data_IF_756095162246
#
_entry.id   IF_756095162246
#
_cell.length_a   1.000
_cell.length_b   1.000
_cell.length_c   1.000
_cell.angle_alpha   90.00
_cell.angle_beta   90.00
_cell.angle_gamma   90.00
#
_symmetry.space_group_name_H-M   'P 1'
#
loop_
_entity.id
_entity.type
_entity.pdbx_description
1 polymer ?
#
# COMPACT_ATOMS: atom_id res chain seq x y z
N UNK A 1 -12.31 12.49 -8.03
CA UNK A 1 -12.66 12.22 -6.87
C UNK A 1 -11.66 11.33 -6.13
N UNK A 2 -11.32 11.39 -5.08
CA UNK A 2 -10.10 10.52 -4.11
C UNK A 2 -10.11 9.22 -3.85
N UNK A 3 -9.72 8.58 -4.38
CA UNK A 3 -10.03 6.95 -4.12
C UNK A 3 -8.81 6.61 -3.75
N UNK A 4 -9.20 5.43 -3.05
CA UNK A 4 -8.48 4.18 -2.46
C UNK A 4 -8.47 3.01 -3.17
N UNK A 5 -7.40 2.60 -3.54
CA UNK A 5 -7.12 1.45 -4.49
C UNK A 5 -6.79 0.38 -4.18
N UNK A 6 -6.27 0.12 -2.55
CA UNK A 6 -5.68 -0.96 -1.49
C UNK A 6 -5.53 -0.52 -0.16
N UNK A 7 -5.92 -1.11 0.29
CA UNK A 7 -5.48 -1.11 2.06
C UNK A 7 -4.68 -2.73 2.60
N UNK A 8 -3.98 -2.78 2.93
CA UNK A 8 -3.14 -3.92 3.11
C UNK A 8 -2.55 -4.40 4.76
N UNK A 9 -1.89 -4.61 5.73
CA UNK A 9 -1.29 -5.04 6.54
C UNK A 9 -0.50 -5.79 5.96
N UNK A 10 0.72 -5.80 6.43
CA UNK A 10 2.13 -6.66 6.47
C UNK A 10 3.01 -6.92 7.56
N UNK A 11 3.83 -7.70 7.64
CA UNK A 11 5.09 -7.87 8.46
C UNK A 11 6.58 -7.02 7.97
N UNK A 12 7.24 -6.71 8.91
CA UNK A 12 8.14 -5.99 8.20
C UNK A 12 8.89 -6.66 7.19
N UNK A 13 9.18 -8.12 7.21
CA UNK A 13 9.49 -8.42 5.86
C UNK A 13 8.74 -8.02 4.69
N UNK A 14 7.38 -7.30 4.40
CA UNK A 14 7.20 -7.17 3.13
C UNK A 14 5.86 -8.57 3.20
N UNK A 15 5.95 -9.22 3.83
CA UNK A 15 4.48 -10.31 3.67
C UNK A 15 3.49 -10.10 4.34
N UNK A 16 2.47 -9.67 3.48
CA UNK A 16 0.92 -9.54 3.38
C UNK A 16 0.27 -10.16 4.45
N UNK A 17 -0.26 -9.73 5.31
CA UNK A 17 -1.01 -10.57 6.15
C UNK A 17 -2.62 -10.97 5.78
N UNK A 18 -2.89 -9.62 5.62
CA UNK A 18 -4.13 -9.32 4.88
C UNK A 18 -4.04 -7.63 3.73
N UNK A 19 -5.13 -8.13 2.81
CA UNK A 19 -5.20 -7.38 2.22
C UNK A 19 -6.49 -6.53 1.48
N UNK A 20 -7.03 -5.88 1.02
CA UNK A 20 -8.09 -5.72 0.26
C UNK A 20 -7.80 -4.78 -1.12
N UNK A 21 -8.54 -4.52 -2.02
CA UNK A 21 -8.41 -4.13 -3.08
C UNK A 21 -9.97 -3.54 -3.78
N UNK A 22 -9.79 -2.32 -4.29
CA UNK A 22 -10.89 -1.96 -4.98
C UNK A 22 -10.37 -1.07 -6.53
N UNK A 23 -10.64 -2.14 -7.50
CA UNK A 23 -9.96 -2.23 -8.77
C UNK A 23 -10.78 -1.59 -9.99
N UNK A 24 -12.13 -1.41 -9.43
CA UNK A 24 -13.09 -1.03 -10.21
C UNK A 24 -13.25 -0.13 -11.58
N UNK A 25 -12.24 0.65 -11.12
CA UNK A 25 -11.78 1.90 -12.10
C UNK A 25 -11.22 1.32 -13.20
N UNK A 26 -10.62 0.31 -12.96
CA UNK A 26 -9.50 -0.68 -13.61
C UNK A 26 -10.69 -1.21 -14.82
N UNK A 27 -9.86 -1.53 -16.09
CA UNK A 27 -10.60 -2.24 -17.32
C UNK A 27 -10.39 -4.04 -16.91
N UNK A 28 -11.57 -5.03 -16.68
CA UNK A 28 -11.85 -6.00 -15.69
C UNK A 28 -10.53 -7.35 -16.58
N UNK A 29 -10.06 -6.93 -17.36
CA UNK A 29 -8.61 -8.02 -17.89
C UNK A 29 -7.68 -7.47 -17.32
N UNK A 30 -7.54 -5.99 -16.57
CA UNK A 30 -5.98 -5.51 -16.51
C UNK A 30 -6.28 -5.87 -14.63
N UNK A 31 -7.01 -6.16 -14.15
CA UNK A 31 -7.55 -5.95 -12.88
C UNK A 31 -6.74 -7.03 -12.05
N UNK A 32 -6.55 -8.31 -12.61
CA UNK A 32 -5.55 -8.89 -12.36
C UNK A 32 -4.11 -8.55 -12.24
N UNK A 33 -3.51 -8.27 -13.21
CA UNK A 33 -2.34 -7.39 -13.54
C UNK A 33 -2.05 -6.45 -12.55
N UNK A 34 -3.10 -5.70 -12.09
CA UNK A 34 -2.97 -4.24 -11.16
C UNK A 34 -2.75 -4.63 -9.88
N UNK A 35 -3.18 -5.73 -9.81
CA UNK A 35 -3.49 -6.67 -7.93
C UNK A 35 -2.45 -7.04 -8.29
N UNK A 36 -1.32 -7.58 -8.42
CA UNK A 36 -0.30 -8.63 -8.80
C UNK A 36 0.75 -7.43 -8.58
N UNK A 37 0.76 -6.05 -9.01
CA UNK A 37 1.49 -5.07 -9.00
C UNK A 37 1.34 -4.34 -7.31
N UNK A 38 0.70 -4.20 -6.83
CA UNK A 38 0.15 -3.74 -5.80
C UNK A 38 0.64 -4.76 -4.36
N UNK A 39 0.99 -5.60 -4.84
CA UNK A 39 0.96 -6.64 -3.93
C UNK A 39 2.90 -6.83 -3.86
N UNK A 40 3.39 -6.69 -5.16
CA UNK A 40 4.83 -6.42 -5.23
C UNK A 40 5.00 -5.01 -4.57
N UNK A 41 4.55 -3.59 -4.61
CA UNK A 41 4.58 -2.21 -3.97
C UNK A 41 4.37 -2.36 -2.91
N UNK A 42 3.61 -3.23 -2.15
CA UNK A 42 3.51 -3.12 -0.97
C UNK A 42 4.34 -4.07 0.00
N UNK A 43 4.88 -5.07 -1.12
CA UNK A 43 6.49 -5.89 -0.08
C UNK A 43 7.74 -4.82 -0.13
N UNK A 44 7.72 -4.31 -1.59
CA UNK A 44 9.06 -3.80 -1.45
C UNK A 44 8.77 -2.15 -1.04
N UNK A 45 7.96 -1.47 -0.67
CA UNK A 45 7.92 -0.21 -0.04
C UNK A 45 7.63 -0.42 1.47
N UNK A 46 7.29 -1.75 2.29
CA UNK A 46 7.34 -2.44 3.56
C UNK A 46 8.99 -2.81 3.79
N UNK A 47 9.34 -3.28 2.93
CA UNK A 47 11.01 -4.20 3.08
C UNK A 47 12.10 -2.82 3.44
N UNK A 48 11.67 -1.43 2.61
CA UNK A 48 12.17 -0.69 2.38
C UNK A 48 12.13 0.47 3.22
N UNK A 49 11.49 0.38 4.09
CA UNK A 49 10.86 1.63 5.34
C UNK A 49 11.49 0.73 6.74
N UNK A 50 12.29 1.55 7.41
CA UNK A 50 12.43 1.02 8.33
C UNK A 50 11.34 1.16 9.45
N UNK A 51 11.47 0.31 10.87
CA UNK A 51 10.18 0.82 12.21
C UNK A 51 10.85 1.93 12.16
N UNK A 52 9.70 2.24 12.87
CA UNK A 52 8.66 3.49 13.64
C UNK A 52 8.52 4.55 12.44
N UNK A 53 9.16 4.30 11.16
CA UNK A 53 9.33 5.23 9.85
C UNK A 53 7.42 5.41 9.70
N UNK A 54 7.29 6.18 9.02
CA UNK A 54 6.50 6.08 7.63
C UNK A 54 6.74 7.61 6.64
N UNK A 55 6.41 6.27 5.42
CA UNK A 55 7.01 6.84 4.16
C UNK A 55 5.74 6.83 3.11
N UNK A 56 5.77 8.36 2.45
CA UNK A 56 5.05 8.54 1.30
C UNK A 56 5.48 8.18 0.30
N UNK A 57 5.21 7.89 -0.98
CA UNK A 57 5.58 7.18 -2.00
C UNK A 57 4.75 7.77 -2.91
N UNK A 58 4.72 8.72 -3.75
CA UNK A 58 4.59 9.17 -5.09
C UNK A 58 4.74 7.94 -6.48
N UNK A 59 4.00 7.55 -7.25
CA UNK A 59 4.25 7.13 -8.22
C UNK A 59 3.60 7.38 -9.47
N UNK A 60 4.60 8.12 -10.75
CA UNK A 60 4.17 8.84 -11.72
C UNK A 60 2.68 9.66 -11.70
N UNK A 61 2.59 10.21 -10.87
CA UNK A 61 2.06 11.49 -10.51
C UNK A 61 0.55 11.13 -9.77
N UNK A 62 -0.20 9.76 -10.03
CA UNK A 62 -1.03 9.49 -10.07
C UNK A 62 -1.67 8.40 -8.78
N UNK A 63 -0.51 7.84 -8.47
CA UNK A 63 -0.63 6.90 -7.33
C UNK A 63 0.58 7.30 -6.43
N UNK A 64 -0.69 7.21 -4.95
CA UNK A 64 0.27 7.56 -3.90
C UNK A 64 -0.02 6.50 -2.82
N UNK A 65 1.40 5.60 -2.26
CA UNK A 65 1.78 4.35 -1.49
C UNK A 65 1.58 5.07 0.07
N UNK A 66 1.23 5.70 1.07
CA UNK A 66 1.24 5.99 2.15
C UNK A 66 1.79 4.20 3.06
N UNK A 67 3.03 4.66 3.56
CA UNK A 67 3.43 3.19 4.71
C UNK A 67 3.86 3.96 5.61
N UNK A 68 3.00 3.26 6.79
CA UNK A 68 3.51 3.16 8.18
C UNK A 68 4.32 1.67 8.51
N UNK A 69 5.45 1.66 9.34
CA UNK A 69 5.90 0.07 9.72
C UNK A 69 6.00 1.07 11.42
N UNK A 70 5.54 0.30 11.93
CA UNK A 70 5.31 0.02 13.32
C UNK A 70 6.53 0.00 13.94
N UNK A 71 6.64 -0.07 15.47
CA UNK A 71 8.41 -0.35 16.21
C UNK A 71 8.43 -1.83 16.66
N UNK A 72 7.01 -2.44 16.76
CA UNK A 72 6.44 -3.58 16.66
C UNK A 72 6.82 -4.94 15.53
N UNK A 73 7.20 -3.85 14.19
CA UNK A 73 7.04 -4.73 12.78
C UNK A 73 5.62 -4.63 12.18
N UNK A 74 4.81 -4.53 12.99
CA UNK A 74 3.78 -4.42 11.92
C UNK A 74 3.52 -3.65 11.10
N UNK A 75 3.06 -3.21 9.65
CA UNK A 75 3.57 -2.89 8.74
C UNK A 75 1.79 -2.16 7.96
N UNK A 76 1.20 -1.27 7.80
CA UNK A 76 0.21 -0.51 6.89
C UNK A 76 0.74 -0.14 6.30
N UNK A 77 -0.33 -0.34 4.71
CA UNK A 77 -0.34 0.41 3.28
C UNK A 77 -1.74 0.84 2.92
N UNK A 78 -1.64 1.81 2.53
CA UNK A 78 -2.46 2.24 1.95
C UNK A 78 -2.08 2.91 0.51
N UNK A 79 -2.89 2.54 -0.71
CA UNK A 79 -2.54 3.03 -2.14
C UNK A 79 -3.92 3.47 -2.11
N UNK A 80 -3.49 4.89 -2.82
CA UNK A 80 -4.36 5.80 -3.01
C UNK A 80 -4.48 6.26 -4.25
N UNK A 81 -5.26 7.35 -4.80
CA UNK A 81 -4.75 9.03 -5.73
C UNK A 81 -3.99 9.43 -5.12
N UNK A 82 -3.71 10.77 -6.18
CA UNK A 82 -2.66 11.86 -5.29
C UNK A 82 -3.85 13.21 -5.08
N UNK A 83 -4.92 13.11 -5.11
CA UNK A 83 -6.55 13.89 -4.63
C UNK A 83 -6.35 13.28 -3.06
N UNK A 84 -6.21 12.17 -2.56
CA UNK A 84 -6.82 11.54 -1.61
C UNK A 84 -5.68 12.46 -0.53
N UNK A 85 -6.49 12.77 0.80
CA UNK A 85 -5.57 13.63 1.96
C UNK A 85 -4.75 12.89 2.71
N UNK A 86 -3.38 13.21 2.79
CA UNK A 86 -2.42 12.12 2.76
C UNK A 86 -2.90 12.08 4.43
N UNK A 87 -3.37 13.41 5.33
CA UNK A 87 -3.84 13.18 7.01
C UNK A 87 -4.37 12.19 7.30
N UNK A 88 -5.69 11.91 5.92
CA UNK A 88 -6.74 10.92 6.18
C UNK A 88 -6.26 9.50 6.12
N UNK A 89 -4.84 9.45 5.26
CA UNK A 89 -4.52 8.34 4.58
C UNK A 89 -3.90 7.04 6.09
N UNK A 90 -2.81 8.30 6.40
CA UNK A 90 -2.42 8.22 7.77
C UNK A 90 -2.97 7.77 9.05
N UNK A 91 -4.06 8.78 9.37
CA UNK A 91 -4.97 7.96 10.36
C UNK A 91 -5.93 6.61 9.85
N UNK A 92 -5.75 6.06 9.01
CA UNK A 92 -7.11 5.05 8.85
C UNK A 92 -5.45 4.59 8.76
N UNK A 93 -4.45 4.27 8.35
CA UNK A 93 -3.47 3.46 8.39
C UNK A 93 -2.88 2.82 9.61
N UNK A 94 -3.00 3.88 10.89
CA UNK A 94 -3.21 3.85 12.27
C UNK A 94 -4.14 2.88 12.92
N UNK A 95 -5.64 3.29 12.64
CA UNK A 95 -6.68 2.68 13.02
C UNK A 95 -6.99 0.93 12.29
N UNK A 96 -6.15 0.75 11.31
CA UNK A 96 -6.47 -0.54 10.77
C UNK A 96 -5.42 -1.18 11.13
N UNK A 97 -3.97 -0.67 11.72
CA UNK A 97 -3.38 -1.38 12.26
C UNK A 97 -3.08 -1.53 14.06
N UNK A 98 -4.15 -0.69 14.59
CA UNK A 98 -4.56 -1.10 15.97
C UNK A 98 -6.11 -2.08 16.26
N UNK A 99 -6.41 -2.00 15.37
CA UNK A 99 -7.82 -3.30 14.91
C UNK A 99 -7.50 -4.68 14.93
N UNK A 100 -6.86 -4.56 13.54
CA UNK A 100 -5.50 -5.94 13.65
C UNK A 100 -4.93 -6.00 14.78
N UNK A 101 -3.57 -5.53 15.11
CA UNK A 101 -3.21 -6.27 16.59
C UNK A 101 -3.84 -6.21 17.59
N UNK A 102 -4.97 -5.56 17.60
CA UNK A 102 -5.97 -6.08 18.73
C UNK A 102 -6.78 -7.24 18.28
N UNK A 103 -7.19 -7.88 17.11
CA UNK A 103 -7.90 -9.10 16.92
C UNK A 103 -7.21 -10.10 16.93
N UNK A 104 -5.61 -9.89 16.07
CA UNK A 104 -4.68 -11.05 16.14
C UNK A 104 -2.82 -10.76 16.47
N UNK A 105 -2.96 -11.59 17.62
CA UNK A 105 -2.15 -11.16 18.24
C UNK A 105 -0.46 -11.53 17.46
N UNK A 106 0.49 -11.34 17.48
CA UNK A 106 1.98 -11.52 16.97
C UNK A 106 2.22 -12.74 17.32
N UNK A 107 1.60 -13.31 17.99
CA UNK A 107 2.40 -15.31 17.43
C UNK A 107 1.61 -15.48 16.10
N UNK A 108 0.53 -15.51 15.80
CA UNK A 108 -0.30 -16.20 14.66
C UNK A 108 -0.29 -14.88 13.55
N UNK A 109 0.67 -14.61 13.37
CA UNK A 109 1.28 -13.21 11.84
C UNK A 109 1.74 -14.62 11.51
N UNK A 110 2.66 -15.64 11.69
CA UNK A 110 3.45 -16.67 10.97
C UNK A 110 2.27 -17.34 10.05
N UNK A 111 1.78 -17.46 10.36
CA UNK A 111 0.15 -17.94 9.64
C UNK A 111 -0.22 -17.68 8.71
N UNK A 112 -0.63 -16.30 9.11
CA UNK A 112 -1.39 -15.23 8.19
C UNK A 112 -0.86 -15.28 6.35
N UNK A 113 -2.22 -15.08 5.52
CA UNK A 113 -1.90 -14.61 4.79
C UNK A 113 -3.22 -14.20 4.20
N UNK A 114 -3.07 -13.01 2.75
CA UNK A 114 -4.51 -12.12 2.41
C UNK A 114 -5.89 -13.23 1.75
N UNK A 115 -5.62 -14.13 1.27
CA UNK A 115 -6.84 -15.48 1.22
C UNK A 115 -6.97 -16.14 2.57
N UNK A 116 -6.42 -16.36 3.32
CA UNK A 116 -7.31 -17.09 4.37
C UNK A 116 -7.73 -15.72 5.51
N UNK A 117 -6.87 -15.04 5.71
CA UNK A 117 -6.93 -14.04 6.63
C UNK A 117 -8.57 -12.90 5.80
N UNK A 118 -8.89 -13.07 5.11
CA UNK A 118 -9.78 -12.14 4.22
C UNK A 118 -11.46 -13.04 5.20
N UNK A 119 -11.35 -14.17 5.22
CA UNK A 119 -12.57 -14.75 5.83
C UNK A 119 -12.80 -14.53 7.28
N UNK A 120 -11.67 -14.04 8.04
CA UNK A 120 -11.41 -14.20 9.68
C UNK A 120 -11.59 -12.58 9.89
N UNK A 121 -11.24 -12.09 8.37
CA UNK A 121 -11.41 -10.32 8.53
C UNK A 121 -12.01 -9.48 7.81
N UNK A 122 -13.20 -9.59 7.77
CA UNK A 122 -13.70 -8.51 6.78
C UNK A 122 -14.58 -7.49 6.98
N UNK A 123 -13.33 -7.14 8.06
CA UNK A 123 -14.13 -5.69 8.85
C UNK A 123 -12.81 -4.53 7.39
N UNK A 124 -11.69 -5.54 6.97
CA UNK A 124 -10.59 -4.90 6.00
C UNK A 124 -11.27 -4.35 5.47
N UNK A 125 -12.30 -5.22 4.41
CA UNK A 125 -13.31 -4.61 3.30
C UNK A 125 -13.90 -3.81 3.40
N UNK A 126 -14.85 -3.82 4.78
CA UNK A 126 -16.03 -2.53 5.13
C UNK A 126 -14.95 -1.17 5.15
N UNK A 127 -13.90 -1.27 6.01
CA UNK A 127 -13.28 0.03 6.12
C UNK A 127 -12.49 0.51 4.85
N UNK A 128 -12.29 -0.43 3.85
CA UNK A 128 -11.86 -0.10 2.30
C UNK A 128 -12.86 1.01 2.18
N UNK A 129 -14.06 0.42 1.46
CA UNK A 129 -15.44 1.09 1.36
C UNK A 129 -15.54 2.36 1.75
N UNK A 130 -15.89 2.03 3.36
CA UNK A 130 -15.79 3.11 4.55
C UNK A 130 -15.39 4.30 3.50
N UNK A 131 -13.88 4.21 3.81
CA UNK A 131 -12.65 5.46 3.52
C UNK A 131 -12.94 5.65 1.98
N UNK A 132 -13.39 5.12 1.24
CA UNK A 132 -13.26 5.70 -0.57
C UNK A 132 -13.93 7.76 0.07
N UNK A 133 -14.61 7.84 1.49
CA UNK A 133 -14.64 9.10 1.79
C UNK A 133 -13.76 9.18 2.37
N UNK A 134 -12.86 10.27 2.18
CA UNK A 134 -11.56 10.66 3.44
C UNK A 134 -12.49 11.47 4.58
N UNK A 135 -13.78 11.62 4.60
CA UNK A 135 -14.20 12.48 5.76
C UNK A 135 -14.46 11.87 6.89
N UNK A 136 -14.77 10.44 6.47
CA UNK A 136 -14.90 9.26 7.60
C UNK A 136 -14.15 8.97 8.48
N UNK A 137 -12.93 10.33 7.93
CA UNK A 137 -11.62 9.50 9.03
C UNK A 137 -11.66 10.92 9.66
N UNK A 138 -12.04 11.88 9.73
CA UNK A 138 -12.58 13.03 10.94
C UNK A 138 -12.19 12.96 12.17
N UNK A 139 -13.42 12.24 12.47
CA UNK A 139 -13.30 11.93 14.09
C UNK A 139 -12.48 10.96 14.62
N UNK A 140 -11.50 10.08 13.76
CA UNK A 140 -10.07 9.88 14.20
C UNK A 140 -9.20 11.09 13.90
N UNK A 141 -9.14 11.64 13.71
CA UNK A 141 -8.48 12.99 12.84
C UNK A 141 -8.55 13.76 14.40
N UNK A 142 -9.54 14.21 14.72
CA UNK A 142 -9.60 14.74 16.21
C UNK A 142 -8.71 14.13 17.09
N UNK A 143 -8.99 12.68 17.30
CA UNK A 143 -8.39 12.39 18.16
C UNK A 143 -7.13 11.95 18.58
N UNK A 144 -6.06 11.87 17.33
CA UNK A 144 -4.74 11.92 16.58
C UNK A 144 -3.86 13.03 16.84
N UNK A 145 -3.52 13.59 17.37
CA UNK A 145 -3.36 14.62 17.85
C UNK A 145 -1.58 14.47 17.07
N UNK A 146 -0.99 12.91 16.95
CA UNK A 146 0.19 12.62 17.27
C UNK A 146 0.93 12.63 15.66
N UNK A 147 0.14 12.72 14.90
CA UNK A 147 0.17 12.81 13.19
C UNK A 147 1.01 14.06 13.02
N UNK A 148 0.43 15.41 13.24
CA UNK A 148 1.37 16.11 12.70
C UNK A 148 2.15 17.12 13.27
N UNK A 149 2.94 16.16 14.27
CA UNK A 149 4.33 15.97 15.01
C UNK A 149 5.21 14.86 14.45
N UNK A 150 4.65 14.01 13.44
CA UNK A 150 5.50 12.32 13.51
C UNK A 150 5.82 13.19 11.69
N UNK A 151 7.63 13.11 11.77
CA UNK A 151 7.90 13.38 10.34
C UNK A 151 7.59 11.95 9.29
N UNK A 152 7.07 12.44 8.75
CA UNK A 152 6.73 11.60 7.04
C UNK A 152 7.84 11.83 5.98
N UNK A 153 8.75 10.73 5.52
CA UNK A 153 9.59 10.89 3.92
C UNK A 153 9.05 10.78 2.99
N UNK A 154 9.13 11.89 2.64
CA UNK A 154 8.94 11.87 1.20
C UNK A 154 9.74 11.33 -0.36
N UNK A 155 8.70 10.45 -1.10
CA UNK A 155 9.60 9.69 -2.26
C UNK A 155 9.25 9.65 -3.12
N UNK A 156 9.59 10.04 -4.41
CA UNK A 156 8.93 11.06 -5.69
C UNK A 156 8.65 10.06 -6.56
N UNK A 157 9.37 8.72 -6.51
CA UNK A 157 9.28 7.55 -7.30
C UNK A 157 9.39 5.92 -6.09
N UNK A 158 8.75 5.12 -6.54
CA UNK A 158 9.31 3.68 -6.15
C UNK A 158 11.00 3.25 -6.43
N UNK A 159 11.10 4.12 -7.11
CA UNK A 159 12.98 3.87 -7.23
C UNK A 159 13.46 4.61 -6.59
N UNK A 160 13.18 5.85 -5.83
CA UNK A 160 13.91 6.39 -4.89
C UNK A 160 14.39 5.69 -3.54
N UNK A 161 13.03 4.61 -3.41
CA UNK A 161 13.64 3.25 -2.02
C UNK A 161 14.44 2.45 -2.63
N UNK A 162 14.92 2.40 -3.69
CA UNK A 162 16.10 1.02 -4.17
C UNK A 162 17.42 1.69 -3.86
N UNK A 163 17.91 0.76 -3.95
CA UNK A 163 19.32 1.11 -3.03
C UNK A 163 19.97 1.28 -4.74
N UNK A 164 21.62 2.29 -3.82
CA UNK A 164 22.72 2.60 -5.38
C UNK A 164 22.86 1.14 -6.16
N UNK A 165 22.63 1.35 -6.90
CA UNK A 165 22.87 0.30 -8.56
C UNK A 165 21.50 -0.76 -8.64
N UNK A 166 20.79 -0.42 -7.90
CA UNK A 166 19.05 -1.30 -8.35
C UNK A 166 18.34 -0.64 -9.28
N UNK A 167 17.97 -1.22 -10.06
CA UNK A 167 16.97 -1.02 -10.97
C UNK A 167 15.48 -1.41 -10.15
N UNK A 168 14.05 -1.04 -10.63
CA UNK A 168 12.93 -1.31 -10.60
C UNK A 168 12.56 -2.25 -11.47
N UNK A 169 13.35 -2.47 -12.92
CA UNK A 169 12.20 -2.92 -13.78
C UNK A 169 13.32 -4.33 -13.53
N UNK A 170 14.74 -4.49 -13.27
CA UNK A 170 15.11 -5.70 -12.21
C UNK A 170 14.71 -6.80 -11.32
N UNK A 171 13.86 -5.76 -10.64
CA UNK A 171 13.15 -5.97 -9.71
C UNK A 171 12.01 -6.44 -9.93
N UNK A 172 11.15 -6.15 -10.85
CA UNK A 172 9.79 -6.72 -11.68
C UNK A 172 10.34 -7.40 -12.55
N UNK A 173 11.24 -8.01 -13.08
CA UNK A 173 11.77 -9.23 -13.62
C UNK A 173 12.14 -10.60 -13.28
N UNK A 174 12.29 -10.26 -12.09
CA UNK A 174 12.54 -10.90 -11.02
C UNK A 174 11.68 -11.75 -9.86
N UNK A 175 10.58 -11.38 -9.94
CA UNK A 175 9.58 -11.34 -8.94
C UNK A 175 9.03 -11.73 -9.26
N UNK A 176 8.89 -13.08 -8.42
CA UNK A 176 7.65 -14.51 -8.07
C UNK A 176 6.23 -14.00 -8.07
N UNK A 177 6.36 -12.91 -7.46
CA UNK A 177 4.47 -12.51 -7.07
C UNK A 177 3.55 -11.78 -8.80
N UNK A 178 5.16 -11.30 -9.63
CA UNK A 178 4.46 -10.96 -10.97
C UNK A 178 4.16 -11.97 -11.65
N UNK A 179 2.97 -12.19 -12.42
CA UNK A 179 2.70 -13.32 -13.53
C UNK A 179 2.95 -12.67 -14.97
N UNK A 180 3.70 -13.64 -15.72
CA UNK A 180 4.46 -13.13 -17.09
C UNK A 180 3.22 -12.11 -17.46
N UNK A 181 2.47 -12.40 -17.53
CA UNK A 181 1.33 -11.37 -18.29
C UNK A 181 1.51 -10.00 -17.15
N UNK A 182 1.57 -10.16 -16.11
CA UNK A 182 1.71 -8.81 -15.55
C UNK A 182 3.00 -7.58 -15.52
N UNK A 183 4.25 -8.87 -15.90
CA UNK A 183 4.88 -8.13 -16.21
C UNK A 183 5.31 -7.75 -17.76
N UNK A 184 4.83 -8.26 -18.45
CA UNK A 184 4.50 -7.61 -19.51
C UNK A 184 3.66 -6.30 -19.51
N UNK A 185 2.77 -6.30 -18.97
CA UNK A 185 1.90 -5.40 -18.88
C UNK A 185 2.45 -4.10 -18.39
N UNK A 186 3.70 -4.20 -17.16
CA UNK A 186 4.26 -2.90 -17.04
C UNK A 186 5.27 -2.36 -17.86
N UNK A 187 5.63 -3.33 -18.68
CA UNK A 187 6.87 -2.82 -19.90
C UNK A 187 5.92 -1.81 -21.03
N UNK A 188 4.70 -2.64 -21.12
CA UNK A 188 3.57 -1.90 -21.95
C UNK A 188 3.54 -0.30 -21.45
N UNK A 189 3.32 -0.53 -20.30
CA UNK A 189 2.45 1.06 -19.62
C UNK A 189 3.63 1.93 -19.43
N UNK A 190 4.82 1.16 -18.83
CA UNK A 190 5.92 2.31 -18.91
C UNK A 190 6.16 3.01 -20.24
N UNK A 191 6.46 2.18 -21.42
CA UNK A 191 6.76 2.38 -22.76
C UNK A 191 5.26 3.81 -23.43
N UNK A 192 4.56 3.12 -23.15
CA UNK A 192 2.93 4.26 -23.60
C UNK A 192 3.35 5.37 -22.63
N UNK A 193 3.53 5.74 -21.29
CA UNK A 193 3.64 7.11 -21.14
C UNK A 193 4.99 7.82 -20.96
N UNK A 194 6.16 7.01 -21.74
CA UNK A 194 7.50 7.51 -22.17
C UNK A 194 7.28 8.10 -23.53
N UNK A 195 6.13 8.02 -24.05
CA UNK A 195 6.26 8.85 -25.18
C UNK A 195 5.63 9.80 -25.54
N UNK A 196 5.24 10.59 -24.28
CA UNK A 196 4.78 12.30 -24.25
C UNK A 196 6.00 12.94 -23.16
N UNK A 197 6.89 12.94 -23.59
CA UNK A 197 8.07 14.01 -23.49
C UNK A 197 7.94 15.04 -24.21
N UNK A 198 7.09 16.15 -24.13
CA UNK A 198 7.63 17.30 -25.00
C UNK A 198 8.40 18.13 -24.12
#
# INVERSE_FOLDING_TARGET
MPKVFSIAVADNSGRILAAEHDLTTFNYFQRGSVQEFLGFFIKTAVERTQRGQRQKIEEQGTYVGHVYVRGDGLAGVIVTDIEYPTRSAFTIVNKILEEFSSKFPASQWAGMNPGTTAAVYPELKQQLVKYQDPHAADPLLRVQRDLDETKIVLHKTMESLLNRGEVLDDLVQRSDQLSSQSKMFYKTAKSTNSCCSY
#
